data_IF_999013259375
#
_entry.id   IF_999013259375
#
_cell.length_a   1.000
_cell.length_b   1.000
_cell.length_c   1.000
_cell.angle_alpha   90.00
_cell.angle_beta   90.00
_cell.angle_gamma   90.00
#
_symmetry.space_group_name_H-M   'P 1'
#
loop_
_entity.id
_entity.type
_entity.pdbx_description
1 polymer ?
#
# COMPACT_ATOMS: atom_id res chain seq x y z
N UNK A 1 -20.11 -23.35 -27.68
CA UNK A 1 -19.15 -24.45 -26.78
C UNK A 1 -17.97 -23.46 -25.64
N UNK A 2 -18.27 -23.99 -24.38
CA UNK A 2 -17.65 -23.00 -23.43
C UNK A 2 -15.75 -23.93 -23.75
N UNK A 3 -15.15 -22.66 -23.87
CA UNK A 3 -13.29 -22.97 -23.92
C UNK A 3 -12.73 -23.45 -22.57
N UNK A 4 -12.26 -24.97 -22.59
CA UNK A 4 -11.90 -25.45 -20.89
C UNK A 4 -10.62 -25.02 -21.54
N UNK A 5 -10.14 -23.64 -20.69
CA UNK A 5 -8.64 -23.51 -20.57
C UNK A 5 -8.08 -24.16 -19.48
N UNK A 6 -6.72 -23.92 -19.59
CA UNK A 6 -5.33 -24.54 -18.60
C UNK A 6 -4.92 -23.87 -17.47
N UNK A 7 -5.61 -24.02 -16.47
CA UNK A 7 -5.21 -23.46 -15.21
C UNK A 7 -4.18 -23.92 -14.33
N UNK A 8 -3.13 -23.33 -13.96
CA UNK A 8 -1.72 -23.67 -13.12
C UNK A 8 -2.96 -23.35 -11.68
N UNK A 9 -2.38 -24.78 -10.84
CA UNK A 9 -2.76 -24.59 -9.07
C UNK A 9 -1.65 -24.24 -8.21
N UNK A 10 -1.56 -23.67 -7.41
CA UNK A 10 -0.10 -23.26 -6.13
C UNK A 10 -0.84 -24.21 -5.09
N UNK A 11 -0.34 -25.12 -4.71
CA UNK A 11 -1.01 -25.58 -2.87
C UNK A 11 0.16 -24.87 -2.40
N UNK A 12 0.22 -24.00 -1.20
CA UNK A 12 0.71 -23.07 -0.18
C UNK A 12 -0.06 -23.72 1.43
N UNK A 13 1.46 -23.92 1.84
CA UNK A 13 1.35 -24.52 3.79
C UNK A 13 1.90 -23.52 4.36
N UNK A 14 1.46 -22.57 4.86
CA UNK A 14 2.26 -21.58 5.97
C UNK A 14 3.08 -22.61 7.05
N UNK A 15 4.02 -22.23 7.93
CA UNK A 15 4.65 -22.77 8.66
C UNK A 15 3.95 -22.95 9.49
N UNK A 16 3.37 -24.22 10.66
CA UNK A 16 2.35 -24.25 11.16
C UNK A 16 0.68 -24.28 10.95
N UNK A 17 0.59 -23.76 9.82
CA UNK A 17 -0.92 -24.02 9.37
C UNK A 17 -1.45 -25.95 9.21
N UNK A 18 -2.59 -26.15 9.82
CA UNK A 18 -2.76 -27.79 9.60
C UNK A 18 -3.20 -27.77 8.09
N UNK A 19 -4.10 -26.45 7.25
CA UNK A 19 -4.38 -26.69 6.12
C UNK A 19 -3.57 -26.68 4.84
N UNK A 20 -3.48 -26.79 3.67
CA UNK A 20 -3.01 -26.51 2.67
C UNK A 20 -4.45 -25.27 1.65
N UNK A 21 -3.33 -24.35 0.92
CA UNK A 21 -4.07 -23.59 0.57
C UNK A 21 -4.08 -23.84 -0.37
N UNK A 22 -4.87 -23.59 -1.89
CA UNK A 22 -4.49 -23.78 -3.34
C UNK A 22 -5.59 -22.47 -3.62
N UNK A 23 -4.55 -21.93 -4.51
CA UNK A 23 -4.58 -20.71 -5.22
C UNK A 23 -4.48 -20.72 -6.92
N UNK A 24 -5.40 -20.51 -7.68
CA UNK A 24 -5.78 -20.18 -8.70
C UNK A 24 -5.03 -19.54 -10.02
N UNK A 25 -4.58 -19.59 -11.17
CA UNK A 25 -4.26 -18.66 -11.95
C UNK A 25 -4.37 -19.31 -13.31
N UNK A 26 -4.64 -18.27 -14.47
CA UNK A 26 -4.46 -18.74 -15.58
C UNK A 26 -3.44 -17.92 -16.47
N UNK A 27 -2.66 -18.23 -15.36
CA UNK A 27 -0.72 -17.51 -15.98
C UNK A 27 0.08 -18.69 -16.12
N UNK A 28 -0.02 -19.54 -16.89
CA UNK A 28 0.70 -20.85 -16.83
C UNK A 28 2.23 -20.75 -16.70
N UNK A 29 3.04 -19.73 -17.01
CA UNK A 29 4.14 -19.63 -16.78
C UNK A 29 4.43 -18.54 -15.60
N UNK A 30 3.63 -18.45 -14.76
CA UNK A 30 4.03 -17.80 -13.40
C UNK A 30 4.68 -18.69 -12.77
N UNK A 31 5.37 -18.46 -11.97
CA UNK A 31 6.39 -19.38 -11.16
C UNK A 31 5.85 -19.27 -9.22
N UNK A 32 6.20 -20.19 -8.89
CA UNK A 32 5.41 -20.05 -6.83
C UNK A 32 6.55 -19.17 -6.51
N UNK A 33 7.36 -18.47 -6.84
CA UNK A 33 8.55 -17.27 -6.67
C UNK A 33 7.74 -16.16 -6.46
N UNK A 34 7.21 -15.95 -7.75
CA UNK A 34 6.16 -14.69 -8.56
C UNK A 34 5.04 -14.64 -7.73
N UNK A 35 4.31 -16.03 -7.84
CA UNK A 35 3.37 -15.60 -6.89
C UNK A 35 3.51 -15.16 -5.49
N UNK A 36 4.50 -15.73 -4.75
CA UNK A 36 4.45 -15.04 -3.38
C UNK A 36 4.71 -13.86 -3.36
N UNK A 37 5.62 -13.56 -4.22
CA UNK A 37 5.52 -11.85 -4.20
C UNK A 37 4.09 -11.43 -4.43
N UNK A 38 3.27 -11.60 -5.51
CA UNK A 38 2.15 -10.88 -5.82
C UNK A 38 1.48 -11.26 -4.20
N UNK A 39 1.68 -12.14 -3.60
CA UNK A 39 0.61 -12.44 -2.52
C UNK A 39 0.85 -11.65 -1.57
N UNK A 40 2.39 -11.10 -1.11
CA UNK A 40 3.34 -10.62 -0.02
C UNK A 40 2.78 -9.14 -0.82
N UNK A 41 2.81 -8.75 -1.63
CA UNK A 41 2.54 -7.51 -2.37
C UNK A 41 0.64 -6.99 -1.89
N UNK A 42 0.02 -8.03 -2.44
CA UNK A 42 -1.49 -7.47 -1.70
C UNK A 42 -1.64 -7.52 -0.69
N UNK A 43 -0.91 -8.33 0.76
CA UNK A 43 -1.25 -8.60 1.73
C UNK A 43 -1.02 -6.63 2.16
N UNK A 44 0.41 -6.38 1.34
CA UNK A 44 1.03 -5.09 1.95
C UNK A 44 -0.30 -3.62 1.59
N UNK A 45 -0.74 -3.98 0.58
CA UNK A 45 -2.18 -3.05 -0.26
C UNK A 45 -3.09 -3.24 0.77
N UNK A 46 -3.28 -4.38 1.45
CA UNK A 46 -4.49 -4.39 2.59
C UNK A 46 -3.95 -4.03 3.63
N UNK A 47 -3.41 -4.14 4.03
CA UNK A 47 -2.56 -3.00 5.49
C UNK A 47 -2.45 -2.01 5.77
N UNK A 48 -1.89 -1.48 3.64
CA UNK A 48 -2.26 0.25 3.65
C UNK A 48 -3.39 0.43 3.53
N UNK A 49 -4.52 -0.08 3.49
CA UNK A 49 -5.62 0.54 2.92
C UNK A 49 -6.52 0.26 4.68
N UNK A 50 -6.41 -0.53 5.60
CA UNK A 50 -6.49 -0.84 6.56
C UNK A 50 -5.63 0.25 7.50
N UNK A 51 -5.08 0.78 7.72
CA UNK A 51 -3.74 1.84 8.09
C UNK A 51 -4.45 2.92 7.56
N UNK A 52 -4.76 3.33 6.43
CA UNK A 52 -4.77 4.67 5.72
C UNK A 52 -6.60 5.24 6.60
N UNK A 53 -7.37 3.95 6.41
CA UNK A 53 -9.01 4.39 6.89
C UNK A 53 -8.53 4.38 7.91
N UNK A 54 -7.93 4.11 9.09
CA UNK A 54 -7.88 4.14 10.67
C UNK A 54 -7.33 5.62 10.55
N UNK A 55 -6.26 6.30 10.21
CA UNK A 55 -5.89 7.25 10.14
C UNK A 55 -6.24 8.54 9.44
N UNK A 56 -6.74 8.36 8.57
CA UNK A 56 -7.76 9.13 7.96
C UNK A 56 -9.21 9.08 8.13
N UNK A 57 -10.21 8.42 9.16
CA UNK A 57 -11.27 8.10 9.87
C UNK A 57 -12.25 8.08 8.26
N UNK A 58 -11.65 7.11 7.41
CA UNK A 58 -12.36 7.58 5.76
C UNK A 58 -13.64 6.52 5.59
N UNK A 59 -13.57 5.98 7.05
CA UNK A 59 -14.87 5.18 7.37
C UNK A 59 -16.08 5.96 8.03
N UNK A 60 -15.71 7.19 9.07
CA UNK A 60 -15.92 8.00 9.50
C UNK A 60 -16.54 9.40 8.93
N UNK A 61 -16.07 9.77 7.65
CA UNK A 61 -16.23 10.36 6.42
C UNK A 61 -17.47 10.49 5.60
N UNK A 62 -18.32 11.05 6.22
CA UNK A 62 -19.63 11.12 5.30
C UNK A 62 -20.31 12.49 5.48
N UNK A 63 -19.46 12.78 3.89
CA UNK A 63 -20.25 14.26 3.33
C UNK A 63 -21.81 14.51 3.05
N UNK A 64 -22.21 12.92 2.96
CA UNK A 64 -23.80 13.16 2.17
C UNK A 64 -23.68 12.57 0.59
N UNK A 65 -22.85 13.63 0.42
CA UNK A 65 -22.82 13.10 -1.22
C UNK A 65 -21.84 12.53 -1.99
N UNK A 66 -22.07 11.47 -2.67
CA UNK A 66 -20.62 10.84 -3.19
C UNK A 66 -19.34 11.63 -3.89
N UNK A 67 -19.76 12.67 -4.87
CA UNK A 67 -18.33 13.34 -5.32
C UNK A 67 -17.64 13.97 -4.67
N UNK A 68 -17.94 14.48 -2.82
CA UNK A 68 -17.19 14.86 -1.90
C UNK A 68 -16.23 14.17 -1.53
N UNK A 69 -16.75 12.86 -1.13
CA UNK A 69 -16.22 11.49 -0.44
C UNK A 69 -15.60 11.03 -1.41
N UNK A 70 -15.39 10.70 -2.76
CA UNK A 70 -14.57 10.33 -3.60
C UNK A 70 -13.49 11.54 -3.90
N UNK A 71 -13.70 12.49 -3.82
CA UNK A 71 -12.29 13.34 -4.06
C UNK A 71 -11.54 13.55 -2.52
N UNK A 72 -12.21 13.36 -1.75
CA UNK A 72 -11.75 13.02 -0.17
C UNK A 72 -10.75 11.77 -0.62
N UNK A 73 -11.52 11.28 -0.18
CA UNK A 73 -10.21 9.23 -0.72
C UNK A 73 -9.71 9.49 -2.20
N UNK A 74 -9.59 10.00 -2.69
CA UNK A 74 -8.37 10.38 -4.07
C UNK A 74 -7.51 10.93 -3.18
N UNK A 75 -7.77 12.19 -2.68
CA UNK A 75 -6.41 13.21 -1.91
C UNK A 75 -6.01 12.49 -0.96
N UNK A 76 -6.58 11.49 -0.22
CA UNK A 76 -5.96 11.02 0.80
C UNK A 76 -4.95 9.66 0.52
N UNK A 77 -5.10 8.94 -1.10
CA UNK A 77 -4.50 8.02 -1.03
C UNK A 77 -3.19 8.59 -1.78
N UNK A 78 -3.60 9.60 -2.54
CA UNK A 78 -2.33 10.60 -3.20
C UNK A 78 -1.38 11.29 -2.37
N UNK A 79 -1.92 11.52 -1.04
CA UNK A 79 -1.04 12.12 0.01
C UNK A 79 -0.33 11.14 0.39
N UNK A 80 -0.84 9.98 0.89
CA UNK A 80 -0.02 8.89 1.42
C UNK A 80 0.98 8.12 0.56
N UNK A 81 0.57 8.38 -0.59
CA UNK A 81 1.60 7.89 -1.81
C UNK A 81 2.97 8.36 -1.88
N UNK A 82 2.71 9.76 -1.92
CA UNK A 82 4.19 10.95 -1.67
C UNK A 82 4.61 10.97 -0.75
N UNK A 83 4.46 10.36 1.16
CA UNK A 83 4.43 10.42 2.16
C UNK A 83 5.01 8.88 2.14
N UNK A 84 4.49 8.16 1.40
CA UNK A 84 5.14 6.77 1.81
C UNK A 84 6.62 6.69 1.11
N UNK A 85 7.16 7.31 -0.20
CA UNK A 85 7.81 7.59 -0.70
C UNK A 85 9.10 8.34 0.00
N UNK A 86 8.35 9.17 0.45
CA UNK A 86 9.54 10.36 2.09
C UNK A 86 10.05 9.01 2.78
N UNK A 87 8.89 8.54 3.38
CA UNK A 87 8.96 7.54 4.60
C UNK A 87 10.01 6.45 4.20
N UNK A 88 10.19 5.88 2.86
CA UNK A 88 11.25 4.75 2.49
C UNK A 88 12.31 5.38 2.16
N UNK A 89 12.94 6.69 2.25
CA UNK A 89 13.92 7.29 1.82
C UNK A 89 14.55 7.72 3.48
N UNK A 90 13.80 8.06 4.64
CA UNK A 90 13.71 8.44 5.69
C UNK A 90 14.44 6.90 6.45
N UNK A 91 13.52 5.88 6.41
CA UNK A 91 13.94 4.62 6.58
C UNK A 91 15.07 4.02 6.42
N UNK A 92 15.66 4.30 5.03
CA UNK A 92 17.31 3.89 4.84
C UNK A 92 18.14 4.88 5.71
N UNK A 93 18.02 5.88 6.34
CA UNK A 93 18.97 6.76 7.21
C UNK A 93 18.71 6.10 8.80
N UNK A 94 17.35 5.16 8.98
CA UNK A 94 17.30 4.31 10.37
C UNK A 94 16.27 5.35 10.91
N UNK A 95 15.64 6.50 10.14
CA UNK A 95 14.80 6.99 10.99
C UNK A 95 13.05 6.61 10.75
N UNK A 96 11.80 6.26 11.51
CA UNK A 96 11.05 5.82 11.99
C UNK A 96 10.09 7.16 12.40
N UNK A 97 9.21 7.58 11.15
CA UNK A 97 7.88 8.04 11.75
C UNK A 97 7.26 7.77 11.05
N UNK A 98 5.58 8.64 12.03
CA UNK A 98 4.33 8.04 11.40
C UNK A 98 4.01 9.23 10.09
N UNK A 99 2.90 9.17 10.29
CA UNK A 99 2.46 9.99 8.76
C UNK A 99 2.10 11.63 8.97
N UNK A 100 1.88 11.81 10.52
CA UNK A 100 2.35 13.18 10.82
C UNK A 100 3.56 13.61 10.77
N UNK A 101 4.33 12.93 11.57
CA UNK A 101 6.16 13.26 11.50
C UNK A 101 6.59 13.37 10.20
N UNK A 102 5.96 12.64 9.26
CA UNK A 102 6.22 12.68 7.80
C UNK A 102 6.11 14.28 7.38
N UNK A 103 4.83 14.95 7.35
CA UNK A 103 4.29 15.83 7.32
C UNK A 103 5.34 17.15 7.77
N UNK A 104 5.38 16.90 9.00
CA UNK A 104 6.30 17.91 9.81
C UNK A 104 7.70 17.57 9.33
N UNK A 105 8.18 16.71 8.98
CA UNK A 105 9.70 16.67 8.62
C UNK A 105 9.82 16.93 6.98
N UNK A 106 9.19 16.83 6.42
CA UNK A 106 8.98 17.55 4.88
C UNK A 106 9.20 18.59 4.91
N UNK A 107 8.12 19.57 5.50
CA UNK A 107 7.65 20.74 5.63
C UNK A 107 9.32 21.46 5.94
N UNK A 108 9.47 21.33 7.23
CA UNK A 108 11.05 21.23 7.55
C UNK A 108 12.05 21.11 6.84
N UNK A 109 12.18 20.14 6.33
CA UNK A 109 13.82 20.27 5.29
C UNK A 109 13.31 20.49 4.21
N UNK A 110 12.02 21.15 3.54
CA UNK A 110 11.52 21.98 2.36
C UNK A 110 12.20 23.32 2.63
N UNK A 111 12.07 23.66 3.81
CA UNK A 111 11.89 25.11 4.12
C UNK A 111 13.56 25.43 4.74
N UNK A 112 14.44 24.41 5.11
CA UNK A 112 15.70 24.46 5.27
C UNK A 112 16.54 24.11 3.40
N UNK A 113 15.55 23.24 2.73
CA UNK A 113 16.37 23.64 1.41
C UNK A 113 16.26 24.69 1.07
N UNK A 114 15.23 25.86 1.10
CA UNK A 114 14.53 26.93 0.54
C UNK A 114 15.47 27.96 0.86
N UNK A 115 15.95 27.76 2.77
CA UNK A 115 16.55 28.91 2.87
C UNK A 115 18.41 28.71 2.74
N UNK A 116 18.79 28.10 2.06
CA UNK A 116 19.31 27.52 1.59
C UNK A 116 20.22 27.96 0.06
N UNK A 117 19.20 27.99 -0.38
CA UNK A 117 19.33 28.74 -1.74
C UNK A 117 19.50 30.34 -1.87
N UNK A 118 19.29 31.09 -0.95
CA UNK A 118 18.65 32.42 -0.77
C UNK A 118 20.16 33.46 0.06
N UNK A 119 20.36 32.21 0.96
CA UNK A 119 21.48 32.51 2.05
C UNK A 119 22.75 31.46 1.76
#
# INVERSE_FOLDING_TARGET
>A
MKQTGRCKVFAIKRGGEQRIRYYLTNQLTLTIQTYLKYWKDHWNVESLHKYIKHEFALADCYSGREIPNRSYWNIVYFLNSIFHHYRMKQIKKGYSFTIYQLVEAYCLDYDISRARKHF
#
